data_IF_862522824531
#
_entry.id   IF_862522824531
#
_cell.length_a   1.000
_cell.length_b   1.000
_cell.length_c   1.000
_cell.angle_alpha   90.00
_cell.angle_beta   90.00
_cell.angle_gamma   90.00
#
_symmetry.space_group_name_H-M   'P 1'
#
loop_
_entity.id
_entity.type
_entity.pdbx_description
1 polymer ?
#
# COMPACT_ATOMS: atom_id res chain seq x y z
N UNK A 1 -4.39 -28.29 -18.66
CA UNK A 1 -3.64 -27.12 -18.35
C UNK A 1 -4.05 -26.18 -17.43
N UNK A 2 -2.77 -25.92 -17.00
CA UNK A 2 -2.46 -25.17 -15.41
C UNK A 2 -2.33 -24.28 -15.54
N UNK A 3 -3.36 -22.95 -14.90
CA UNK A 3 -2.52 -21.63 -14.52
C UNK A 3 -1.99 -21.11 -13.38
N UNK A 4 -0.59 -20.85 -13.63
CA UNK A 4 -0.10 -20.61 -12.32
C UNK A 4 1.10 -19.58 -12.71
N UNK A 5 1.68 -19.19 -11.68
CA UNK A 5 3.01 -17.99 -11.22
C UNK A 5 4.41 -18.90 -10.86
N UNK A 6 5.35 -18.45 -11.17
CA UNK A 6 6.49 -19.02 -10.53
C UNK A 6 7.64 -18.12 -10.53
N UNK A 7 7.41 -18.13 -9.26
CA UNK A 7 8.73 -16.51 -8.53
C UNK A 7 10.40 -17.09 -8.51
N UNK A 8 11.26 -16.49 -9.40
CA UNK A 8 11.99 -16.93 -9.50
C UNK A 8 13.26 -16.43 -8.75
N UNK A 9 14.39 -16.74 -8.17
CA UNK A 9 15.30 -16.30 -6.71
C UNK A 9 14.56 -14.97 -6.56
N UNK A 10 13.83 -15.21 -5.57
CA UNK A 10 13.00 -13.97 -4.42
C UNK A 10 12.70 -12.82 -5.32
N UNK A 11 11.79 -12.91 -6.66
CA UNK A 11 11.23 -12.18 -7.65
C UNK A 11 12.41 -11.09 -8.36
N UNK A 12 13.55 -12.07 -8.79
CA UNK A 12 14.12 -10.85 -9.63
C UNK A 12 13.64 -11.51 -10.77
N UNK A 13 12.72 -12.34 -11.26
CA UNK A 13 12.28 -13.27 -12.33
C UNK A 13 10.71 -13.37 -12.31
N UNK A 14 9.67 -13.77 -13.20
CA UNK A 14 8.66 -14.52 -12.74
C UNK A 14 8.26 -15.02 -14.37
N UNK A 15 7.82 -16.00 -13.94
CA UNK A 15 7.45 -16.91 -15.09
C UNK A 15 5.33 -17.19 -14.94
N UNK A 16 4.95 -16.58 -16.09
CA UNK A 16 3.16 -16.99 -15.57
C UNK A 16 2.82 -17.44 -16.57
N UNK A 17 1.52 -18.07 -16.14
CA UNK A 17 1.06 -19.23 -17.37
C UNK A 17 -0.35 -19.00 -17.24
N UNK A 18 -0.99 -18.91 -18.55
CA UNK A 18 -2.71 -18.69 -18.61
C UNK A 18 -3.53 -18.09 -17.48
N UNK A 19 -3.14 -16.53 -17.36
CA UNK A 19 -4.16 -16.33 -16.25
C UNK A 19 -5.40 -15.65 -17.21
N UNK A 20 -6.33 -16.27 -16.19
CA UNK A 20 -7.90 -16.61 -17.01
C UNK A 20 -8.79 -15.39 -16.27
N UNK A 21 -8.69 -14.64 -15.19
CA UNK A 21 -9.69 -14.24 -14.56
C UNK A 21 -9.11 -12.78 -13.89
N UNK A 22 -9.65 -11.94 -13.76
CA UNK A 22 -9.10 -10.65 -12.96
C UNK A 22 -8.18 -11.09 -11.39
N UNK A 23 -9.26 -12.14 -11.14
CA UNK A 23 -8.26 -11.81 -9.62
C UNK A 23 -7.09 -12.87 -9.73
N UNK A 24 -7.02 -13.46 -10.28
CA UNK A 24 -5.65 -14.24 -11.61
C UNK A 24 -4.30 -12.85 -11.33
N UNK A 25 -4.60 -12.33 -12.15
CA UNK A 25 -4.03 -10.96 -12.71
C UNK A 25 -4.01 -10.06 -11.68
N UNK A 26 -4.72 -9.82 -10.93
CA UNK A 26 -4.60 -8.97 -9.58
C UNK A 26 -3.35 -9.73 -8.49
N UNK A 27 -3.69 -11.07 -8.57
CA UNK A 27 -2.47 -11.94 -7.40
C UNK A 27 -1.42 -11.88 -8.18
N UNK A 28 -1.09 -11.78 -9.98
CA UNK A 28 0.37 -11.55 -10.50
C UNK A 28 0.54 -10.24 -9.96
N UNK A 29 0.02 -9.19 -10.30
CA UNK A 29 0.35 -7.32 -9.99
C UNK A 29 0.93 -7.34 -8.86
N UNK A 30 0.20 -8.12 -7.88
CA UNK A 30 0.88 -8.08 -6.25
C UNK A 30 2.28 -8.80 -5.91
N UNK A 31 2.20 -9.87 -6.42
CA UNK A 31 3.55 -10.89 -6.15
C UNK A 31 4.68 -10.07 -6.76
N UNK A 32 4.49 -9.34 -8.28
CA UNK A 32 5.48 -8.71 -8.87
C UNK A 32 5.78 -7.52 -8.32
N UNK A 33 5.52 -7.19 -7.32
CA UNK A 33 5.58 -5.91 -6.19
C UNK A 33 6.28 -6.46 -5.42
N UNK A 34 5.87 -6.99 -4.42
CA UNK A 34 6.60 -7.29 -3.15
C UNK A 34 8.18 -7.51 -2.83
N UNK A 35 8.73 -7.16 -2.25
CA UNK A 35 10.08 -7.38 -1.77
C UNK A 35 10.45 -7.71 -0.22
N UNK A 36 11.35 -8.72 0.22
CA UNK A 36 11.86 -9.15 1.50
C UNK A 36 13.02 -8.46 2.15
N UNK A 37 13.15 -7.79 1.00
CA UNK A 37 13.99 -6.04 2.29
C UNK A 37 13.83 -5.79 3.12
N UNK A 38 14.44 -5.81 4.39
CA UNK A 38 13.95 -5.47 5.54
C UNK A 38 14.23 -3.76 5.17
N UNK A 39 13.32 -3.08 5.94
CA UNK A 39 12.71 -2.03 5.90
C UNK A 39 11.53 -1.59 6.63
N UNK A 40 11.34 -0.22 7.17
CA UNK A 40 10.61 0.48 7.84
C UNK A 40 9.53 1.51 7.51
N UNK A 41 8.29 1.10 7.63
CA UNK A 41 7.30 2.11 7.40
C UNK A 41 6.99 2.36 8.65
N UNK A 42 6.55 3.88 8.49
CA UNK A 42 6.28 4.96 9.70
C UNK A 42 5.24 5.72 9.03
N UNK A 43 3.87 5.25 9.88
CA UNK A 43 2.53 5.83 9.51
C UNK A 43 2.01 6.73 10.31
N UNK A 44 1.99 8.14 10.14
CA UNK A 44 1.41 9.15 11.30
C UNK A 44 0.49 9.66 10.45
N UNK A 45 -0.59 9.97 11.61
CA UNK A 45 -1.91 11.29 10.68
C UNK A 45 -0.87 12.72 10.45
N UNK A 46 -1.86 13.66 10.15
CA UNK A 46 -1.31 14.68 10.24
C UNK A 46 -1.59 14.94 11.69
N UNK A 47 -0.81 16.32 11.95
CA UNK A 47 -0.82 17.30 13.27
C UNK A 47 -2.05 17.81 13.41
N UNK A 48 -2.43 18.20 14.80
CA UNK A 48 -3.85 18.23 15.08
C UNK A 48 -4.46 19.59 14.50
N UNK A 49 -5.33 19.28 13.91
CA UNK A 49 -5.90 20.39 12.98
C UNK A 49 -7.40 20.86 14.13
N UNK A 50 -7.20 22.21 13.34
CA UNK A 50 -8.81 22.75 14.37
C UNK A 50 -9.80 22.51 14.46
N UNK A 51 -10.03 21.84 13.19
CA UNK A 51 -11.36 20.90 12.73
C UNK A 51 -11.38 19.33 14.60
N UNK A 52 -10.08 19.22 14.32
CA UNK A 52 -10.08 18.26 15.64
C UNK A 52 -9.97 18.57 16.78
N UNK A 53 -9.77 20.03 16.99
CA UNK A 53 -10.00 20.66 18.64
C UNK A 53 -11.81 20.79 18.66
N UNK A 54 -12.09 21.23 17.47
CA UNK A 54 -13.92 21.77 17.85
C UNK A 54 -14.67 20.22 17.16
N UNK A 55 -14.05 18.78 17.31
CA UNK A 55 -14.65 17.67 17.06
C UNK A 55 -15.19 17.34 15.58
N UNK A 56 -15.10 18.61 14.48
CA UNK A 56 -15.42 18.39 13.24
C UNK A 56 -14.40 17.26 12.41
N UNK A 57 -15.43 16.79 11.43
CA UNK A 57 -14.59 15.39 10.41
C UNK A 57 -15.26 16.38 9.51
N UNK A 58 -13.76 15.92 8.19
CA UNK A 58 -13.26 15.98 7.16
C UNK A 58 -13.07 17.74 7.10
N UNK A 59 -13.19 18.28 5.79
CA UNK A 59 -12.58 19.63 5.63
C UNK A 59 -11.16 19.82 5.22
N UNK A 60 -11.11 20.90 5.06
CA UNK A 60 -10.04 21.52 4.54
C UNK A 60 -9.24 22.64 5.50
N UNK A 61 -9.20 22.00 7.28
CA UNK A 61 -8.94 23.35 8.25
C UNK A 61 -7.44 23.52 8.49
N UNK A 62 -6.98 24.01 9.01
CA UNK A 62 -5.59 24.53 9.46
C UNK A 62 -5.05 23.90 10.39
N UNK A 63 -3.97 23.55 10.07
CA UNK A 63 -3.51 22.74 11.36
C UNK A 63 -3.68 23.60 13.00
N UNK A 64 -3.39 23.18 14.00
CA UNK A 64 -3.59 23.90 15.42
C UNK A 64 -1.98 24.56 15.35
N UNK A 65 -1.87 25.08 16.87
CA UNK A 65 -0.80 25.55 17.29
C UNK A 65 0.42 24.05 17.63
N UNK A 66 -0.42 23.43 18.63
CA UNK A 66 -0.04 21.61 18.91
C UNK A 66 0.17 20.95 17.91
N UNK A 67 -0.52 20.91 16.40
CA UNK A 67 -0.31 20.28 15.37
C UNK A 67 1.13 20.89 14.64
N UNK A 68 1.70 22.15 14.69
CA UNK A 68 2.86 22.65 14.30
C UNK A 68 4.04 22.71 15.05
N UNK A 69 4.06 22.06 16.44
CA UNK A 69 5.10 21.91 17.37
C UNK A 69 5.34 20.06 16.67
#
# INVERSE_FOLDING_TARGET
DLSFIQVINVGQRFLVNRVQDYIQSKIVYYLMNIHVQKHSIYLCRHGESQHNVQGCIGGDSELSSRGKE
#
